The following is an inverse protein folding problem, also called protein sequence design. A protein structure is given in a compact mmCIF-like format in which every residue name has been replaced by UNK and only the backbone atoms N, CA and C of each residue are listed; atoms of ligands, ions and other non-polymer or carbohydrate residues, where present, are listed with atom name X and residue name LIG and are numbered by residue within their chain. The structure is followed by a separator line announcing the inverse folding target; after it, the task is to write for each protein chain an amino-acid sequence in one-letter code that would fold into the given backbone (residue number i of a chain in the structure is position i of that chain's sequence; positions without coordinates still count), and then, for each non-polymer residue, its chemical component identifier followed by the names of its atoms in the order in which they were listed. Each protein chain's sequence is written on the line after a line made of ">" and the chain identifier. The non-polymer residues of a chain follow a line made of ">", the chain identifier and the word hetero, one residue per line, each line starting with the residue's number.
data_IF_339157094179
#
_entry.id   IF_339157094179
#
_cell.length_a   1.000
_cell.length_b   1.000
_cell.length_c   1.000
_cell.angle_alpha   90.00
_cell.angle_beta   90.00
_cell.angle_gamma   90.00
#
_symmetry.space_group_name_H-M   'P 1'
#
loop_
_entity.id
_entity.type
_entity.pdbx_description
1 polymer ?
#
# COMPACT_ATOMS: atom_id res chain seq x y z
N UNK A 1 -10.81 7.78 40.05
CA UNK A 1 -10.09 6.77 39.23
C UNK A 1 -11.29 5.49 38.78
N UNK A 2 -12.09 6.03 37.30
CA UNK A 2 -12.51 4.75 36.93
C UNK A 2 -12.56 4.28 35.27
N UNK A 3 -11.53 3.69 35.36
CA UNK A 3 -11.50 3.01 33.92
C UNK A 3 -11.10 2.25 33.95
N UNK A 4 -10.21 1.27 34.75
CA UNK A 4 -9.36 0.28 34.24
C UNK A 4 -10.34 -1.34 34.40
N UNK A 5 -11.15 -1.16 34.40
CA UNK A 5 -12.28 -2.43 34.43
C UNK A 5 -13.51 -2.12 33.38
N UNK A 6 -12.60 -2.03 32.06
CA UNK A 6 -13.56 -3.42 31.29
C UNK A 6 -12.30 -3.73 30.24
N UNK A 7 -11.34 -4.04 30.35
CA UNK A 7 -9.81 -4.59 29.60
C UNK A 7 -9.88 -6.32 29.51
N UNK A 8 -9.80 -6.63 31.01
CA UNK A 8 -9.83 -7.77 31.22
C UNK A 8 -10.97 -8.38 31.06
N UNK A 9 -12.15 -8.09 30.88
CA UNK A 9 -13.50 -8.59 30.76
C UNK A 9 -13.75 -8.91 29.28
N UNK A 10 -13.09 -8.45 28.07
CA UNK A 10 -13.22 -8.33 26.88
C UNK A 10 -11.83 -8.66 26.18
N UNK A 11 -10.70 -8.82 26.91
CA UNK A 11 -9.44 -9.30 26.70
C UNK A 11 -9.90 -11.07 26.37
N UNK A 12 -9.69 -11.54 24.77
CA UNK A 12 -10.17 -12.58 24.28
C UNK A 12 -9.83 -13.82 25.22
N UNK A 13 -9.61 -14.47 26.18
CA UNK A 13 -9.96 -15.65 26.48
C UNK A 13 -8.51 -16.21 26.22
N UNK A 14 -7.28 -16.05 26.99
CA UNK A 14 -5.86 -16.46 26.77
C UNK A 14 -5.56 -17.28 26.10
N UNK A 15 -6.45 -18.81 26.44
CA UNK A 15 -6.10 -20.04 25.75
C UNK A 15 -6.81 -19.53 24.14
N UNK A 16 -7.65 -18.93 23.76
CA UNK A 16 -8.29 -18.69 22.38
C UNK A 16 -7.46 -17.99 21.59
N UNK A 17 -6.88 -16.99 22.52
CA UNK A 17 -5.60 -16.00 21.97
C UNK A 17 -4.51 -16.89 21.52
N UNK A 18 -3.50 -17.27 22.36
CA UNK A 18 -2.73 -18.19 22.27
C UNK A 18 -2.49 -18.78 20.99
N UNK A 19 -3.69 -19.88 21.14
CA UNK A 19 -4.71 -20.85 19.71
C UNK A 19 -4.38 -19.79 18.45
N UNK A 20 -4.96 -18.88 18.42
CA UNK A 20 -4.96 -18.05 16.96
C UNK A 20 -3.69 -17.40 16.67
N UNK A 21 -2.89 -16.58 17.70
CA UNK A 21 -1.49 -16.54 17.42
C UNK A 21 -0.93 -17.44 16.64
N UNK A 22 -0.74 -18.65 17.34
CA UNK A 22 0.29 -19.61 16.99
C UNK A 22 -0.36 -20.26 15.67
N UNK A 23 -1.64 -20.19 14.63
CA UNK A 23 -2.63 -20.25 13.94
C UNK A 23 -1.93 -19.40 12.54
N UNK A 24 -2.14 -18.60 13.53
CA UNK A 24 -1.67 -17.28 12.15
C UNK A 24 -0.11 -17.15 11.93
N UNK A 25 0.93 -17.78 12.81
CA UNK A 25 2.06 -17.83 13.09
C UNK A 25 2.00 -18.92 11.60
N UNK A 26 2.23 -19.84 12.06
CA UNK A 26 2.04 -20.75 11.47
C UNK A 26 1.98 -20.94 9.90
N UNK A 27 0.49 -20.40 9.49
CA UNK A 27 0.08 -20.28 7.95
C UNK A 27 1.08 -18.74 7.64
N UNK A 28 1.79 -17.70 8.38
CA UNK A 28 2.75 -16.93 7.76
C UNK A 28 3.82 -17.95 7.86
N UNK A 29 4.27 -18.96 8.01
CA UNK A 29 5.58 -19.33 8.26
C UNK A 29 5.34 -20.37 7.22
N UNK A 30 4.18 -20.98 6.60
CA UNK A 30 3.85 -22.05 5.37
C UNK A 30 4.00 -20.48 4.12
N UNK A 31 3.41 -19.57 4.18
CA UNK A 31 3.43 -18.71 3.21
C UNK A 31 4.42 -18.02 3.06
N UNK A 32 5.54 -17.77 4.01
CA UNK A 32 6.73 -17.81 3.93
C UNK A 32 7.93 -18.68 3.32
N UNK A 33 7.65 -20.10 3.70
CA UNK A 33 8.00 -21.45 2.95
C UNK A 33 7.84 -21.62 1.52
N UNK A 34 6.33 -21.42 1.42
CA UNK A 34 5.94 -21.13 0.17
C UNK A 34 5.76 -20.18 -1.35
N UNK A 35 6.70 -19.15 -0.97
CA UNK A 35 6.14 -18.13 -1.38
C UNK A 35 7.36 -17.85 -2.91
N UNK A 36 6.55 -18.79 -3.76
CA UNK A 36 6.07 -17.82 -4.89
C UNK A 36 4.86 -17.27 -4.98
N UNK A 37 4.52 -15.87 -4.81
CA UNK A 37 3.74 -15.13 -5.17
C UNK A 37 3.35 -15.51 -6.60
N UNK A 38 2.48 -16.17 -6.95
CA UNK A 38 1.69 -16.61 -8.06
C UNK A 38 0.81 -15.68 -8.66
N UNK A 39 1.72 -14.63 -9.39
CA UNK A 39 1.05 -13.10 -10.49
C UNK A 39 0.15 -13.89 -10.98
N UNK A 40 -1.24 -13.21 -11.43
CA UNK A 40 -2.40 -13.54 -12.29
C UNK A 40 -1.50 -13.12 -13.49
N UNK A 41 -1.75 -13.50 -14.42
CA UNK A 41 -1.60 -13.08 -16.18
C UNK A 41 -2.01 -11.32 -16.20
N UNK A 42 -2.79 -11.26 -15.40
CA UNK A 42 -3.95 -10.34 -15.56
C UNK A 42 -3.18 -8.89 -14.80
N UNK A 43 -2.15 -9.11 -13.61
CA UNK A 43 -1.28 -8.49 -12.91
C UNK A 43 0.00 -8.68 -13.10
N UNK A 44 0.51 -9.38 -14.53
CA UNK A 44 2.13 -8.93 -14.79
C UNK A 44 2.38 -7.52 -14.82
N UNK A 45 3.49 -7.19 -14.83
CA UNK A 45 4.34 -6.05 -14.75
C UNK A 45 4.20 -5.68 -16.36
N UNK A 46 4.07 -6.20 -17.10
CA UNK A 46 3.92 -5.61 -18.56
C UNK A 46 2.41 -5.00 -18.71
N UNK A 47 1.24 -6.15 -18.44
CA UNK A 47 0.22 -6.01 -18.67
C UNK A 47 -0.26 -4.48 -17.34
N UNK A 48 0.33 -4.40 -16.49
CA UNK A 48 0.10 -2.79 -15.24
C UNK A 48 1.27 -1.83 -15.80
N UNK A 49 1.79 -1.67 -16.11
CA UNK A 49 2.43 -0.93 -16.84
C UNK A 49 1.78 -0.15 -18.25
N UNK A 50 1.25 -1.48 -19.44
CA UNK A 50 0.66 -0.59 -19.77
C UNK A 50 -0.94 0.04 -19.70
N UNK A 51 -1.34 -0.85 -18.61
CA UNK A 51 -2.51 -0.06 -18.46
C UNK A 51 -2.59 1.46 -17.98
N UNK A 52 -1.64 1.55 -16.74
CA UNK A 52 -1.27 2.50 -16.33
C UNK A 52 -0.69 3.46 -17.37
N UNK A 53 -0.06 3.20 -18.39
CA UNK A 53 0.06 4.73 -19.75
C UNK A 53 -0.60 4.67 -20.50
N UNK A 54 -1.50 3.89 -20.34
CA UNK A 54 -2.79 4.43 -21.05
C UNK A 54 -4.08 4.86 -20.05
N UNK A 55 -4.29 5.11 -18.95
CA UNK A 55 -5.33 5.69 -17.91
C UNK A 55 -5.55 7.04 -18.56
N UNK A 56 -6.98 6.85 -18.73
CA UNK A 56 -7.19 8.45 -19.87
C UNK A 56 -8.00 9.12 -18.23
N UNK A 57 -7.26 10.11 -17.80
CA UNK A 57 -8.13 10.56 -16.63
C UNK A 57 -8.92 11.76 -17.16
N UNK A 58 -9.49 11.89 -18.34
CA UNK A 58 -10.15 12.57 -18.49
C UNK A 58 -11.54 11.94 -18.35
N UNK A 59 -11.71 11.05 -18.49
CA UNK A 59 -12.87 9.76 -17.60
C UNK A 59 -13.18 9.19 -16.60
N UNK A 60 -14.32 8.90 -15.54
CA UNK A 60 -14.19 8.53 -14.33
C UNK A 60 -13.69 7.37 -14.30
N UNK A 61 -12.82 6.72 -13.23
CA UNK A 61 -12.19 5.67 -13.04
C UNK A 61 -13.23 4.43 -12.58
N UNK A 62 -12.50 3.39 -13.79
CA UNK A 62 -13.45 1.79 -12.98
C UNK A 62 -12.45 1.01 -11.74
N UNK A 63 -12.98 0.26 -10.92
CA UNK A 63 -12.36 -0.26 -10.06
C UNK A 63 -10.93 -1.15 -10.86
N UNK A 64 -10.86 -1.31 -11.89
CA UNK A 64 -9.69 -1.47 -12.59
C UNK A 64 -8.55 -0.60 -12.32
N UNK A 65 -8.77 0.47 -12.82
CA UNK A 65 -7.84 1.92 -12.22
C UNK A 65 -7.77 2.04 -10.53
N UNK A 66 -8.12 1.61 -9.90
CA UNK A 66 -8.01 1.64 -9.12
C UNK A 66 -7.61 0.75 -8.06
N UNK A 67 -7.15 -0.60 -8.75
CA UNK A 67 -6.73 -1.83 -8.92
C UNK A 67 -5.29 -1.71 -8.88
N UNK A 68 -5.01 -1.10 -10.24
CA UNK A 68 -3.57 -0.60 -10.83
C UNK A 68 -2.88 0.70 -10.69
N UNK A 69 -3.69 1.39 -9.76
CA UNK A 69 -3.00 2.44 -9.01
C UNK A 69 -2.71 1.78 -7.57
N UNK A 70 -3.37 1.29 -7.12
CA UNK A 70 -3.01 0.45 -5.85
C UNK A 70 -1.66 -0.58 -5.77
N UNK A 71 -1.11 -0.99 -7.11
CA UNK A 71 0.11 -2.11 -7.05
C UNK A 71 0.66 -0.98 -7.98
N UNK A 72 0.52 0.39 -8.48
CA UNK A 72 1.30 1.00 -8.87
C UNK A 72 1.90 2.10 -7.70
N UNK A 73 1.65 1.58 -6.62
CA UNK A 73 2.13 2.73 -5.58
C UNK A 73 1.98 1.74 -4.28
N UNK A 74 2.09 0.68 -4.39
CA UNK A 74 2.20 -0.34 -3.36
C UNK A 74 1.01 -0.35 -2.19
N UNK A 75 0.15 0.64 -2.27
CA UNK A 75 -0.60 0.90 -1.42
C UNK A 75 -1.51 0.07 -0.86
N UNK A 76 -2.25 -0.06 0.71
CA UNK A 76 -3.33 -0.77 1.07
C UNK A 76 -4.23 0.11 0.17
N UNK A 77 -5.63 -0.64 0.34
CA UNK A 77 -6.49 -0.02 0.33
C UNK A 77 -7.10 1.37 1.04
N UNK A 78 -6.98 1.03 2.65
CA UNK A 78 -7.25 1.49 3.13
C UNK A 78 -6.65 2.99 3.22
N UNK A 79 -5.20 2.89 2.82
CA UNK A 79 -4.60 4.12 2.55
C UNK A 79 -4.79 4.96 1.47
N UNK A 80 -5.93 4.64 0.42
CA UNK A 80 -6.23 5.66 -0.69
C UNK A 80 -6.72 6.98 -0.28
N UNK A 81 -7.40 7.14 0.90
CA UNK A 81 -7.84 8.60 0.85
C UNK A 81 -6.80 9.62 1.48
N UNK A 82 -5.47 8.78 2.15
CA UNK A 82 -4.99 9.53 3.51
C UNK A 82 -3.88 9.67 2.70
N UNK A 83 -3.24 8.53 1.85
CA UNK A 83 -1.69 8.57 1.28
C UNK A 83 -1.47 10.20 0.60
N UNK A 84 -0.39 10.58 0.90
CA UNK A 84 -0.28 11.68 0.06
C UNK A 84 1.42 11.64 -0.48
N UNK A 85 1.81 12.26 -1.82
CA UNK A 85 2.97 12.28 -2.66
C UNK A 85 3.45 13.83 -2.53
N UNK A 86 4.14 13.85 -2.12
CA UNK A 86 4.95 15.94 -2.02
C UNK A 86 6.45 15.33 -2.14
N UNK A 87 6.31 16.77 -3.25
CA UNK A 87 7.81 17.04 -3.11
C UNK A 87 8.65 17.50 -1.99
N UNK A 88 10.03 17.41 -1.54
CA UNK A 88 10.14 17.61 -0.79
C UNK A 88 11.77 18.36 -0.63
N UNK A 89 11.58 19.75 -0.79
CA UNK A 89 12.65 20.40 -1.04
C UNK A 89 13.96 20.72 0.50
N UNK A 90 14.89 20.22 0.53
CA UNK A 90 15.63 20.39 1.89
C UNK A 90 15.99 21.39 2.31
N UNK A 91 15.87 22.32 2.84
CA UNK A 91 17.19 22.89 3.53
C UNK A 91 18.50 22.92 3.86
N UNK A 92 19.45 22.62 2.85
CA UNK A 92 20.77 21.62 3.43
C UNK A 92 21.55 22.13 4.69
N UNK A 93 21.28 23.34 5.08
CA UNK A 93 21.72 23.86 6.49
C UNK A 93 21.01 23.17 8.17
N UNK A 94 20.32 22.46 7.48
CA UNK A 94 19.45 21.98 8.75
C UNK A 94 18.23 20.76 8.49
N UNK A 95 19.00 19.82 7.38
CA UNK A 95 17.87 18.18 7.11
C UNK A 95 17.50 17.71 8.19
N UNK A 96 16.20 17.38 8.15
CA UNK A 96 15.38 17.23 9.14
C UNK A 96 15.93 15.35 8.77
N UNK A 97 15.53 15.03 10.64
CA UNK A 97 16.32 14.13 10.77
C UNK A 97 15.72 12.58 10.46
N UNK A 98 14.67 12.90 9.64
CA UNK A 98 14.07 11.45 8.59
C UNK A 98 14.42 11.60 7.40
N UNK A 99 15.47 12.64 6.74
CA UNK A 99 15.53 12.99 5.47
C UNK A 99 16.60 11.60 5.29
N UNK A 100 16.45 11.36 4.03
CA UNK A 100 17.68 10.67 3.46
C UNK A 100 17.90 11.11 1.64
N UNK A 101 19.74 11.91 2.25
CA UNK A 101 20.16 12.06 0.73
C UNK A 101 19.65 11.41 -0.24
N UNK A 102 19.54 11.85 -1.70
CA UNK A 102 19.09 11.36 -2.98
C UNK A 102 17.96 10.72 -3.32
N UNK A 103 16.56 11.06 -2.10
CA UNK A 103 15.03 11.41 -2.62
C UNK A 103 14.75 12.76 -2.15
N UNK A 104 13.84 12.87 -3.09
CA UNK A 104 12.97 14.74 -3.28
C UNK A 104 11.82 14.28 -3.27
N UNK A 105 10.98 13.11 -3.47
CA UNK A 105 9.42 13.06 -3.27
C UNK A 105 9.52 11.67 -1.88
N UNK A 106 8.38 12.25 -1.26
CA UNK A 106 8.26 11.23 -0.43
C UNK A 106 6.71 11.13 0.20
N UNK A 107 6.21 9.92 0.70
CA UNK A 107 4.65 9.77 1.05
C UNK A 107 4.56 10.00 3.23
N UNK A 108 3.70 10.40 2.93
CA UNK A 108 3.01 10.23 4.11
C UNK A 108 1.55 9.43 4.33
N UNK A 109 0.77 9.48 5.40
CA UNK A 109 -0.77 9.03 5.57
C UNK A 109 -0.67 7.70 5.27
N UNK A 110 0.31 6.95 5.27
CA UNK A 110 0.30 5.58 4.98
C UNK A 110 -0.64 5.28 6.27
N UNK A 111 -1.00 3.47 6.43
CA UNK A 111 -1.65 3.05 7.60
C UNK A 111 -0.44 2.07 7.60
N UNK A 112 -1.23 1.39 9.44
CA UNK A 112 -0.48 -0.05 10.09
C UNK A 112 0.68 0.33 10.38
N UNK A 113 1.40 1.49 10.98
CA UNK A 113 3.14 1.65 11.67
C UNK A 113 2.77 1.80 13.10
N UNK A 114 2.22 0.94 13.57
CA UNK A 114 2.16 0.41 14.67
C UNK A 114 3.85 0.96 15.85
N UNK A 115 3.55 2.34 16.66
CA UNK A 115 4.18 2.57 17.82
C UNK A 115 4.97 3.38 17.08
N UNK A 116 3.68 4.38 15.41
CA UNK A 116 4.83 5.84 14.71
C UNK A 116 3.42 6.64 15.39
N UNK A 117 3.95 8.03 15.86
CA UNK A 117 2.83 9.19 15.66
C UNK A 117 1.65 8.84 14.51
N UNK A 118 0.31 9.23 14.94
CA UNK A 118 -0.67 8.86 14.28
C UNK A 118 -0.97 10.07 13.54
N UNK A 119 -0.57 11.22 14.40
CA UNK A 119 -0.77 12.86 13.89
C UNK A 119 0.39 13.45 12.93
N UNK A 120 1.37 12.62 13.12
CA UNK A 120 2.71 13.39 12.37
C UNK A 120 3.11 11.91 11.84
N UNK A 121 3.08 10.95 11.34
CA UNK A 121 3.37 9.85 10.85
C UNK A 121 4.78 10.25 10.20
N UNK A 122 6.22 9.43 10.39
CA UNK A 122 7.62 10.03 9.20
C UNK A 122 6.98 9.98 7.91
N UNK A 123 7.84 10.90 7.07
CA UNK A 123 7.66 10.96 5.68
C UNK A 123 8.80 9.62 4.99
N UNK A 124 8.04 8.69 4.22
CA UNK A 124 9.02 8.00 3.83
C UNK A 124 9.65 7.89 2.50
N UNK A 125 10.18 7.38 2.03
CA UNK A 125 10.69 8.29 0.61
C UNK A 125 9.94 7.29 -0.62
N UNK A 126 9.53 7.82 -1.58
CA UNK A 126 8.69 7.25 -2.70
C UNK A 126 9.42 6.73 -3.41
N UNK A 127 8.73 5.66 -3.79
CA UNK A 127 8.78 4.19 -4.74
C UNK A 127 7.74 3.87 -5.71
N UNK A 128 7.79 3.55 -6.72
CA UNK A 128 6.40 3.09 -7.54
C UNK A 128 6.85 2.46 -9.06
N UNK A 129 5.75 1.91 -9.45
CA UNK A 129 6.11 1.31 -10.65
C UNK A 129 5.69 2.46 -12.10
N UNK A 130 5.41 3.47 -11.41
CA UNK A 130 5.55 5.29 -12.47
C UNK A 130 6.71 5.50 -11.47
N UNK A 131 7.02 5.81 -12.95
CA UNK A 131 9.10 6.49 -12.61
C UNK A 131 8.71 8.10 -12.42
N UNK A 132 7.79 8.71 -13.23
CA UNK A 132 7.57 9.99 -12.85
C UNK A 132 6.99 10.46 -11.50
N UNK A 133 7.31 10.88 -10.67
CA UNK A 133 6.61 11.32 -9.76
C UNK A 133 5.22 12.34 -9.36
N UNK A 134 5.55 13.08 -10.01
CA UNK A 134 4.39 14.14 -10.63
C UNK A 134 3.02 13.11 -11.45
N UNK A 135 3.50 12.22 -12.21
CA UNK A 135 2.13 11.49 -12.89
C UNK A 135 1.30 10.29 -11.64
N UNK A 136 2.60 10.09 -11.17
CA UNK A 136 2.02 8.91 -9.98
C UNK A 136 1.08 9.92 -9.29
N UNK A 137 1.80 10.79 -8.49
CA UNK A 137 0.80 12.17 -7.48
C UNK A 137 -0.63 12.25 -8.30
N UNK A 138 -0.75 12.47 -9.38
CA UNK A 138 -1.62 12.87 -10.22
C UNK A 138 -2.34 11.83 -10.28
N UNK A 139 -2.11 11.02 -10.83
CA UNK A 139 -3.00 9.26 -10.64
C UNK A 139 -3.83 8.86 -9.40
N UNK A 140 -2.94 9.57 -8.46
CA UNK A 140 -3.61 9.11 -7.26
C UNK A 140 -4.63 9.85 -6.64
N UNK A 141 -4.44 11.34 -7.22
CA UNK A 141 -5.29 12.56 -6.88
C UNK A 141 -6.81 12.03 -7.39
N UNK A 142 -6.41 11.51 -8.55
CA UNK A 142 -7.78 11.09 -9.73
C UNK A 142 -8.68 10.17 -8.90
N UNK A 143 -8.03 9.27 -8.83
CA UNK A 143 -8.32 8.37 -7.98
C UNK A 143 -9.04 8.91 -6.56
N UNK A 144 -8.45 10.00 -5.85
CA UNK A 144 -9.27 10.23 -4.55
C UNK A 144 -10.64 10.86 -4.68
N UNK A 145 -10.51 11.91 -5.83
CA UNK A 145 -11.34 13.05 -6.15
C UNK A 145 -12.58 12.15 -7.04
N UNK A 146 -12.55 11.34 -7.39
CA UNK A 146 -13.53 10.79 -7.79
C UNK A 146 -14.10 9.48 -6.82
N UNK A 147 -13.18 8.64 -5.67
CA UNK A 147 -14.25 8.74 -4.53
C UNK A 147 -15.14 9.50 -4.05
N UNK A 148 -14.05 11.13 -3.44
CA UNK A 148 -15.29 11.98 -3.09
C UNK A 148 -15.98 12.60 -3.74
N UNK A 149 -16.39 12.36 -5.15
CA UNK A 149 -17.11 12.56 -5.91
C UNK A 149 -18.09 11.59 -6.00
N UNK A 150 -18.02 10.72 -5.35
CA UNK A 150 -19.17 9.22 -5.61
C UNK A 150 -19.12 8.78 -6.89
N UNK A 151 -18.16 8.87 -7.80
CA UNK A 151 -18.13 8.20 -9.63
C UNK A 151 -17.23 7.13 -8.81
N UNK A 152 -16.44 6.76 -7.77
CA UNK A 152 -15.83 5.31 -7.87
C UNK A 152 -16.20 5.17 -6.24
N UNK A 153 -16.78 3.85 -6.26
CA UNK A 153 -16.38 3.09 -4.81
C UNK A 153 -15.29 3.44 -4.01
N UNK A 154 -15.55 3.91 -2.46
CA UNK A 154 -14.31 3.65 -1.89
C UNK A 154 -14.25 2.05 -1.30
N UNK A 155 -12.87 1.84 -1.78
CA UNK A 155 -12.73 0.35 -1.20
C UNK A 155 -12.21 -0.23 -0.02
N UNK A 156 -12.41 0.22 0.93
CA UNK A 156 -12.43 0.31 2.22
C UNK A 156 -13.63 1.01 2.72
N UNK A 157 -14.14 2.07 2.92
CA UNK A 157 -15.40 2.22 3.35
C UNK A 157 -16.86 2.13 2.31
N UNK A 158 -18.37 2.07 3.28
CA UNK A 158 -19.68 2.86 2.47
C UNK A 158 -19.92 4.34 2.53
N UNK A 159 -20.27 4.20 1.42
CA UNK A 159 -21.19 5.96 2.23
C UNK A 159 -21.55 6.34 3.04
N UNK A 160 -22.04 5.23 3.73
CA UNK A 160 -22.54 5.65 5.53
C UNK A 160 -21.75 5.27 6.39
N UNK A 161 -19.86 5.70 5.57
CA UNK A 161 -19.10 5.43 7.08
C UNK A 161 -18.57 3.86 7.43
N UNK A 162 -19.33 3.33 7.23
CA UNK A 162 -19.36 1.72 7.42
C UNK A 162 -18.15 1.09 6.44
N UNK A 163 -17.55 0.36 7.58
CA UNK A 163 -16.53 -0.28 6.71
C UNK A 163 -16.83 -1.14 5.64
N UNK A 164 -16.43 -1.36 4.45
CA UNK A 164 -17.37 -2.42 3.33
C UNK A 164 -16.24 -2.38 2.61
N UNK A 165 -15.97 -3.55 2.36
CA UNK A 165 -14.68 -3.93 1.16
C UNK A 165 -15.12 -4.86 0.38
N UNK A 166 -16.49 -5.19 0.13
CA UNK A 166 -17.32 -5.80 -0.74
C UNK A 166 -16.71 -5.84 -2.42
N UNK A 167 -17.13 -4.82 -2.02
CA UNK A 167 -16.81 -4.45 -4.18
C UNK A 167 -15.38 -4.60 -4.65
N UNK A 168 -14.42 -4.26 -3.60
CA UNK A 168 -13.61 -4.09 -4.40
C UNK A 168 -13.09 -5.91 -4.32
N UNK A 169 -13.46 -6.31 -3.34
CA UNK A 169 -12.95 -7.77 -3.08
C UNK A 169 -13.61 -8.56 -4.10
N UNK A 170 -15.11 -8.22 -3.81
CA UNK A 170 -15.41 -9.07 -5.33
C UNK A 170 -14.85 -8.60 -6.72
N UNK A 171 -14.67 -7.94 -7.03
CA UNK A 171 -13.73 -7.47 -8.05
C UNK A 171 -12.05 -8.39 -7.99
N UNK A 172 -11.30 -8.35 -7.27
CA UNK A 172 -10.61 -9.38 -7.48
C UNK A 172 -10.86 -11.20 -7.11
N UNK A 173 -11.90 -11.09 -6.72
CA UNK A 173 -12.24 -13.01 -6.51
C UNK A 173 -11.87 -13.52 -8.07
N UNK A 174 -12.02 -13.22 -8.86
CA UNK A 174 -11.98 -13.77 -10.27
C UNK A 174 -10.06 -14.37 -10.43
N UNK A 175 -9.70 -12.82 -10.15
CA UNK A 175 -8.24 -13.11 -10.32
C UNK A 175 -7.42 -14.38 -8.74
N UNK A 176 -8.16 -14.64 -8.18
CA UNK A 176 -7.95 -15.20 -6.56
C UNK A 176 -6.68 -15.36 -6.34
N UNK A 177 -6.80 -13.12 -6.12
CA UNK A 177 -6.16 -12.64 -4.93
C UNK A 177 -6.91 -11.56 -4.44
N UNK A 178 -6.00 -11.40 -3.02
CA UNK A 178 -6.79 -9.98 -2.06
C UNK A 178 -6.06 -8.97 -2.25
N UNK A 179 -6.66 -7.70 -1.49
CA UNK A 179 -6.16 -6.62 -1.60
C UNK A 179 -4.77 -6.56 -0.78
N UNK A 180 -4.31 -7.80 -0.27
CA UNK A 180 -2.73 -7.66 0.84
C UNK A 180 -1.80 -8.34 -0.30
N UNK A 181 -2.53 -9.33 -0.87
CA UNK A 181 -1.49 -10.09 -2.51
C UNK A 181 -1.40 -8.95 -3.41
N UNK A 182 -2.31 -7.77 -3.72
CA UNK A 182 -2.59 -7.05 -4.46
C UNK A 182 -1.10 -5.87 -4.50
N UNK A 183 -0.83 -5.36 -2.73
CA UNK A 183 -0.42 -4.65 -2.77
C UNK A 183 1.54 -5.45 -2.57
N UNK A 184 1.61 -6.49 -2.59
CA UNK A 184 3.18 -7.61 -2.49
C UNK A 184 3.12 -7.06 -4.02
N UNK A 185 2.07 -7.47 -4.83
CA UNK A 185 2.41 -7.45 -6.15
C UNK A 185 3.46 -6.00 -6.77
N UNK A 186 3.02 -5.33 -6.29
CA UNK A 186 2.90 -3.60 -6.29
C UNK A 186 4.57 -4.10 -6.21
N UNK A 187 4.79 -4.08 -4.65
CA UNK A 187 5.96 -4.28 -4.63
C UNK A 187 7.29 -4.82 -4.97
N UNK A 188 6.94 -6.25 -5.49
CA UNK A 188 7.51 -7.09 -6.39
C UNK A 188 7.95 -6.22 -7.75
N UNK A 189 6.83 -5.91 -8.03
CA UNK A 189 6.99 -4.95 -9.33
C UNK A 189 7.84 -3.65 -9.17
N UNK A 190 7.32 -3.21 -8.63
CA UNK A 190 8.43 -1.98 -8.61
C UNK A 190 10.14 -2.41 -8.20
N UNK A 191 10.35 -3.35 -7.32
CA UNK A 191 11.63 -4.02 -7.20
C UNK A 191 12.19 -4.05 -8.92
N UNK A 192 11.55 -4.13 -9.90
CA UNK A 192 11.79 -4.96 -11.15
C UNK A 192 11.95 -3.46 -11.98
N UNK A 193 11.11 -2.58 -11.59
CA UNK A 193 11.37 -1.47 -12.41
C UNK A 193 12.34 -0.35 -12.10
N UNK A 194 13.26 -0.70 -10.82
CA UNK A 194 14.04 -0.08 -9.85
C UNK A 194 15.35 -0.42 -9.76
N UNK A 195 15.46 -2.22 -9.88
CA UNK A 195 16.56 -3.06 -9.05
C UNK A 195 17.73 -2.64 -10.26
N UNK A 196 17.33 -2.39 -11.91
CA UNK A 196 18.41 -2.74 -12.61
C UNK A 196 19.37 -3.84 -13.10
N UNK A 197 20.19 -3.93 -13.52
CA UNK A 197 20.84 -5.09 -14.33
C UNK A 197 21.64 -5.93 -13.25
N UNK A 198 21.07 -7.37 -12.79
CA UNK A 198 21.89 -7.96 -12.00
C UNK A 198 21.92 -7.56 -10.40
N UNK A 199 20.58 -7.24 -9.60
CA UNK A 199 20.34 -7.07 -8.29
C UNK A 199 20.96 -7.90 -7.22
N UNK A 200 21.47 -7.68 -6.03
CA UNK A 200 21.83 -8.27 -5.08
C UNK A 200 20.20 -8.30 -4.11
N UNK A 201 20.19 -9.69 -3.70
CA UNK A 201 18.80 -9.72 -2.43
C UNK A 201 18.84 -8.71 -1.60
N UNK A 202 19.54 -8.22 -1.02
CA UNK A 202 19.64 -6.87 -0.47
C UNK A 202 18.96 -5.80 -0.93
N UNK A 203 19.59 -5.47 -2.11
CA UNK A 203 19.21 -4.17 -2.86
C UNK A 203 17.83 -4.47 -2.86
N UNK A 204 17.06 -5.42 -3.69
CA UNK A 204 15.88 -5.81 -3.77
C UNK A 204 15.24 -5.68 -2.46
N UNK A 205 15.60 -6.65 -1.57
CA UNK A 205 14.62 -6.10 -0.20
C UNK A 205 15.08 -4.44 -0.02
N UNK A 206 15.69 -3.92 0.28
CA UNK A 206 15.45 -2.45 0.40
C UNK A 206 14.81 -1.76 -0.54
N UNK A 207 14.41 -1.91 -1.91
CA UNK A 207 13.71 -1.40 -2.72
C UNK A 207 12.39 -1.65 -2.48
N UNK A 208 11.95 -2.99 -1.85
CA UNK A 208 10.82 -3.62 -1.87
C UNK A 208 9.96 -2.43 -0.23
N UNK A 209 11.03 -2.50 0.91
CA UNK A 209 10.58 -1.77 1.83
C UNK A 209 10.74 -0.21 1.70
N UNK A 210 10.87 0.11 0.89
CA UNK A 210 10.67 2.17 0.46
C UNK A 210 9.32 1.67 0.08
N UNK A 211 9.02 0.85 -1.28
CA UNK A 211 7.73 0.81 -2.17
C UNK A 211 6.79 0.20 -0.98
N UNK A 212 6.75 -0.31 -0.17
CA UNK A 212 6.03 -0.84 0.87
C UNK A 212 5.52 0.31 1.68
N UNK A 213 7.00 1.61 1.70
CA UNK A 213 6.82 2.07 3.12
C UNK A 213 6.94 1.46 4.38
N UNK A 214 7.38 0.93 4.65
CA UNK A 214 7.90 -0.39 6.18
C UNK A 214 9.17 0.75 6.27
N UNK A 215 9.57 1.28 7.82
CA UNK A 215 10.36 1.62 8.44
C UNK A 215 12.15 0.77 7.97
N UNK A 216 12.89 1.62 7.26
CA UNK A 216 13.98 1.79 6.77
C UNK A 216 15.17 1.37 7.74
#
# INVERSE_FOLDING_TARGET
>A
SIAQEPIDIYAKLLGITTASNKIQKEQTEQDVANNQLKIPPHFSLEKGLKRIQNIDTTKDPLLQDLADVIVMLCMRPTEVSSLQIDHYEVDLSNPSAWYKNGYFWYCTGYAKNKGENKDNPEPRPFLSMEKNPERARALLIWIQEAIKAGKLSDPTFSKNGKRNTRAFSKFLKPYKITPKILRKIGGKHACRVHGGPNPTHQHLDLLNRIALRHKI
#
